data_IF_374807185573
#
_entry.id   IF_374807185573
#
_cell.length_a   1.000
_cell.length_b   1.000
_cell.length_c   1.000
_cell.angle_alpha   90.00
_cell.angle_beta   90.00
_cell.angle_gamma   90.00
#
_symmetry.space_group_name_H-M   'P 1'
#
loop_
_entity.id
_entity.type
_entity.pdbx_description
1 polymer ?
#
# COMPACT_ATOMS: atom_id res chain seq x y z
N UNK A 1 -17.17 10.34 -4.58
CA UNK A 1 -17.22 9.06 -4.14
C UNK A 1 -16.14 8.72 -3.69
N UNK A 2 -15.63 7.93 -2.12
CA UNK A 2 -14.33 7.92 -2.03
C UNK A 2 -13.75 6.79 -2.46
N UNK A 3 -12.33 6.48 -2.44
CA UNK A 3 -12.05 4.74 -2.89
C UNK A 3 -12.24 4.40 -1.46
N UNK A 4 -12.15 4.47 -0.50
CA UNK A 4 -12.93 4.05 0.64
C UNK A 4 -14.35 3.16 0.74
N UNK A 5 -15.31 4.00 0.40
CA UNK A 5 -16.45 3.57 0.21
C UNK A 5 -16.44 2.77 -1.23
N UNK A 6 -15.54 2.96 -2.15
CA UNK A 6 -15.08 1.49 -3.38
C UNK A 6 -15.26 0.40 -2.71
N UNK A 7 -13.71 0.41 -1.75
CA UNK A 7 -13.34 -0.45 -1.46
C UNK A 7 -13.98 -1.63 -1.12
N UNK A 8 -14.85 -0.87 0.23
CA UNK A 8 -15.85 -1.61 1.08
C UNK A 8 -16.74 -2.37 0.50
N UNK A 9 -17.05 -1.99 -0.37
CA UNK A 9 -18.16 -2.58 -1.40
C UNK A 9 -18.06 -3.08 -2.48
N UNK A 10 -17.04 -2.85 -3.82
CA UNK A 10 -16.39 -3.22 -4.78
C UNK A 10 -15.58 -4.80 -4.14
N UNK A 11 -14.56 -4.70 -3.04
CA UNK A 11 -13.71 -5.69 -3.41
C UNK A 11 -14.57 -6.78 -2.27
N UNK A 12 -14.51 -8.20 -3.07
CA UNK A 12 -14.72 -9.72 -2.68
C UNK A 12 -15.11 -9.67 -1.38
N UNK A 13 -15.63 -10.17 -0.55
CA UNK A 13 -15.55 -10.47 1.46
C UNK A 13 -14.44 -11.51 1.39
N UNK A 14 -13.73 -12.14 0.63
CA UNK A 14 -12.95 -13.16 1.10
C UNK A 14 -11.54 -11.86 0.98
N UNK A 15 -11.80 -11.09 -0.01
CA UNK A 15 -10.17 -10.40 0.22
C UNK A 15 -10.54 -9.08 1.59
N UNK A 16 -11.49 -8.21 1.85
CA UNK A 16 -12.00 -7.62 3.00
C UNK A 16 -11.23 -8.37 4.26
N UNK A 17 -11.58 -10.06 4.77
CA UNK A 17 -11.47 -10.73 5.54
C UNK A 17 -9.78 -10.96 5.49
N UNK A 18 -8.72 -9.80 4.95
CA UNK A 18 -7.35 -10.49 4.88
C UNK A 18 -6.63 -9.47 5.89
N UNK A 19 -5.51 -9.44 6.14
CA UNK A 19 -4.90 -8.99 7.46
C UNK A 19 -4.30 -7.76 6.41
N UNK A 20 -4.58 -7.59 5.35
CA UNK A 20 -3.88 -6.31 4.62
C UNK A 20 -5.06 -5.01 4.19
N UNK A 21 -6.24 -5.98 4.18
CA UNK A 21 -7.46 -4.98 4.33
C UNK A 21 -7.63 -3.83 4.98
N UNK A 22 -7.49 -4.19 6.17
CA UNK A 22 -7.57 -3.16 7.31
C UNK A 22 -6.69 -2.03 7.39
N UNK A 23 -5.32 -2.27 7.27
CA UNK A 23 -4.16 -1.39 6.85
C UNK A 23 -4.64 -0.25 5.47
N UNK A 24 -5.00 -0.94 4.21
CA UNK A 24 -5.35 -0.52 3.01
C UNK A 24 -6.30 0.84 3.15
N UNK A 25 -7.71 0.41 4.44
CA UNK A 25 -8.53 1.31 3.99
C UNK A 25 -8.41 2.26 4.84
N UNK A 26 -7.21 2.12 6.20
CA UNK A 26 -6.94 3.20 6.98
C UNK A 26 -5.76 4.42 6.15
N UNK A 27 -5.61 3.80 4.71
CA UNK A 27 -4.21 4.46 4.20
C UNK A 27 -5.02 5.23 3.32
N UNK A 28 -6.11 4.91 2.79
CA UNK A 28 -7.29 5.50 1.75
C UNK A 28 -8.17 6.74 2.37
N UNK A 29 -8.37 6.63 3.45
CA UNK A 29 -8.85 7.38 4.60
C UNK A 29 -8.03 8.80 4.77
N UNK A 30 -6.63 8.37 5.53
CA UNK A 30 -5.63 9.14 5.96
C UNK A 30 -5.20 10.12 4.82
N UNK A 31 -5.27 9.06 3.93
CA UNK A 31 -4.71 10.04 2.18
C UNK A 31 -5.96 10.76 1.41
N UNK A 32 -6.89 10.46 1.73
CA UNK A 32 -7.74 10.80 1.34
C UNK A 32 -8.39 10.73 -0.04
N UNK A 33 -7.71 9.56 -0.62
CA UNK A 33 -8.04 8.94 -2.47
C UNK A 33 -9.00 9.30 -2.59
N UNK A 34 -9.39 9.95 -3.40
CA UNK A 34 -11.22 9.89 -4.65
C UNK A 34 -10.62 9.41 -6.00
N UNK A 35 -9.63 8.95 -6.72
CA UNK A 35 -9.06 8.38 -7.50
C UNK A 35 -8.10 7.34 -7.67
N UNK A 36 -8.71 6.08 -8.59
CA UNK A 36 -7.63 5.14 -8.46
C UNK A 36 -6.27 5.48 -9.30
N UNK A 37 -6.12 5.84 -9.86
CA UNK A 37 -5.29 6.66 -10.46
C UNK A 37 -3.94 7.31 -9.43
N UNK A 38 -4.54 8.16 -8.48
CA UNK A 38 -4.10 8.60 -7.81
C UNK A 38 -3.07 7.92 -6.80
N UNK A 39 -4.09 6.80 -6.61
CA UNK A 39 -3.88 5.62 -5.69
C UNK A 39 -2.69 5.08 -6.12
N UNK A 40 -2.49 5.00 -7.89
CA UNK A 40 -1.72 3.76 -8.59
C UNK A 40 -0.04 4.85 -8.15
N UNK A 41 -0.10 6.42 -9.00
CA UNK A 41 0.72 6.62 -8.79
C UNK A 41 1.42 6.82 -7.49
N UNK A 42 0.60 7.10 -6.26
CA UNK A 42 1.04 6.91 -4.95
C UNK A 42 1.97 5.54 -4.46
N UNK A 43 1.22 4.48 -4.53
CA UNK A 43 1.75 3.46 -4.54
C UNK A 43 2.72 2.93 -5.27
N UNK A 44 3.09 3.51 -6.75
CA UNK A 44 4.26 3.01 -7.49
C UNK A 44 5.36 4.33 -7.00
N UNK A 45 5.13 5.24 -6.56
CA UNK A 45 6.22 6.36 -6.08
C UNK A 45 6.86 5.42 -4.38
N UNK A 46 6.09 5.34 -3.56
CA UNK A 46 6.42 4.66 -2.03
C UNK A 46 7.00 3.48 -2.86
N UNK A 47 6.71 2.34 -3.62
CA UNK A 47 7.45 1.04 -3.80
C UNK A 47 8.93 1.78 -4.10
N UNK A 48 8.99 2.77 -5.43
CA UNK A 48 10.04 2.79 -5.85
C UNK A 48 11.30 3.87 -5.05
N UNK A 49 10.56 4.47 -3.97
CA UNK A 49 11.25 5.09 -3.28
C UNK A 49 11.69 4.05 -2.06
N UNK A 50 10.72 3.18 -1.87
CA UNK A 50 11.52 1.95 -0.70
C UNK A 50 12.47 1.02 -1.27
N UNK A 51 12.10 0.45 -2.77
CA UNK A 51 13.47 -0.22 -3.45
C UNK A 51 14.81 0.54 -2.90
N UNK A 52 14.95 1.70 -3.97
CA UNK A 52 15.70 2.61 -3.29
C UNK A 52 16.55 2.36 -2.28
N UNK A 53 15.74 2.91 -0.78
CA UNK A 53 16.38 2.60 0.40
C UNK A 53 16.57 1.16 0.42
N UNK A 54 16.17 0.09 0.11
CA UNK A 54 16.58 -0.99 -0.11
C UNK A 54 17.78 -1.65 -0.72
N UNK A 55 17.86 -0.82 -2.23
CA UNK A 55 19.34 -1.01 -2.51
C UNK A 55 20.62 -0.30 -2.16
N UNK A 56 20.65 0.57 -1.41
CA UNK A 56 21.19 1.56 -0.36
C UNK A 56 22.13 0.06 0.88
N UNK A 57 23.08 0.00 0.06
CA UNK A 57 24.04 -0.73 1.11
C UNK A 57 25.27 -0.26 1.47
N UNK A 58 24.79 0.38 2.76
CA UNK A 58 25.61 1.28 3.81
C UNK A 58 24.86 1.05 5.10
N UNK A 59 25.17 0.40 5.85
CA UNK A 59 23.96 -0.09 7.14
C UNK A 59 24.76 0.10 8.49
N UNK A 60 24.26 1.73 9.38
CA UNK A 60 23.98 2.16 10.65
C UNK A 60 23.09 1.22 11.00
N UNK A 61 23.30 0.75 12.54
CA UNK A 61 21.94 0.27 12.89
C UNK A 61 20.72 0.76 12.97
N UNK A 62 20.02 2.10 12.80
CA UNK A 62 18.82 2.79 12.84
C UNK A 62 18.21 2.16 10.99
N UNK A 63 18.99 2.38 9.77
CA UNK A 63 19.12 1.62 8.72
C UNK A 63 17.88 0.39 8.73
N UNK A 64 18.34 -0.55 9.36
CA UNK A 64 17.63 -1.50 9.68
C UNK A 64 15.88 -1.99 10.14
N UNK A 65 15.77 -0.57 10.91
CA UNK A 65 14.33 -1.20 11.30
C UNK A 65 13.70 0.03 10.46
N UNK A 66 14.09 1.01 9.46
CA UNK A 66 13.56 1.31 8.32
C UNK A 66 13.36 0.63 6.98
N UNK A 67 14.23 -0.09 6.87
CA UNK A 67 14.42 -1.11 5.77
C UNK A 67 13.30 -2.22 5.94
N UNK A 68 13.40 -2.56 7.66
CA UNK A 68 11.84 -3.77 7.58
C UNK A 68 10.53 -3.32 7.32
N UNK A 69 10.91 -1.97 7.58
CA UNK A 69 9.62 -1.28 7.84
C UNK A 69 8.95 -1.04 6.42
N UNK A 70 9.92 -0.72 5.67
CA UNK A 70 9.79 -0.62 4.34
C UNK A 70 9.47 -1.65 3.18
N UNK A 71 10.21 -2.50 3.65
CA UNK A 71 9.85 -4.08 3.16
C UNK A 71 8.60 -4.58 3.31
N UNK A 72 7.83 -4.81 5.02
CA UNK A 72 6.53 -5.06 4.84
C UNK A 72 5.49 -3.56 4.20
N UNK A 73 5.54 -2.97 4.14
CA UNK A 73 5.30 -1.86 3.27
C UNK A 73 4.76 -2.02 1.49
N UNK A 74 6.06 -2.36 1.45
CA UNK A 74 5.89 -3.22 0.20
C UNK A 74 5.53 -3.94 -0.23
N UNK A 75 5.14 -4.81 0.35
CA UNK A 75 4.25 -6.47 0.70
C UNK A 75 2.68 -5.86 0.98
N UNK A 76 2.25 -4.74 1.61
CA UNK A 76 1.33 -4.52 1.62
C UNK A 76 1.07 -3.59 0.39
N UNK A 77 1.44 -2.72 -0.13
CA UNK A 77 1.61 -2.16 -1.68
C UNK A 77 1.17 -2.58 -2.66
N UNK A 78 1.92 -4.05 -2.75
CA UNK A 78 2.04 -5.09 -3.77
C UNK A 78 0.22 -5.88 -3.80
N UNK A 79 0.37 -6.12 -2.65
CA UNK A 79 -0.97 -6.85 -2.41
C UNK A 79 -2.21 -5.83 -2.46
N UNK A 80 -1.90 -4.30 -2.43
CA UNK A 80 -3.02 -3.44 -2.80
C UNK A 80 -3.32 -3.45 -4.40
N UNK A 81 -2.18 -3.24 -5.18
CA UNK A 81 -1.80 -3.08 -6.63
C UNK A 81 -2.59 -4.58 -7.18
N UNK A 82 -2.23 -5.64 -7.03
CA UNK A 82 -2.85 -6.63 -7.51
C UNK A 82 -3.98 -7.31 -7.20
N UNK A 83 -4.51 -6.98 -6.23
CA UNK A 83 -5.94 -8.08 -4.97
C UNK A 83 -6.84 -6.74 -5.25
N UNK A 84 -6.49 -5.53 -4.66
CA UNK A 84 -7.62 -4.59 -4.69
C UNK A 84 -8.37 -3.75 -5.58
N UNK A 85 -6.67 -3.17 -6.74
CA UNK A 85 -6.99 -2.07 -7.48
C UNK A 85 -7.58 -2.61 -8.74
N UNK A 86 -7.64 -3.81 -9.14
CA UNK A 86 -8.89 -4.37 -10.08
C UNK A 86 -10.29 -3.91 -9.79
N UNK A 87 -11.13 -3.67 -8.38
CA UNK A 87 -12.06 -4.02 -8.20
C UNK A 87 -12.45 -2.34 -7.96
N UNK A 88 -11.24 -1.29 -7.86
CA UNK A 88 -12.07 -0.17 -7.61
C UNK A 88 -12.16 0.57 -9.15
#
# INVERSE_FOLDING_TARGET
>A
MSLKDAATKKVPPRFQATREFKPFIAMLEQKGFTNTRALRMFLDSQMASCKAQLNLNKVSPRGNHHRLNCARQLGLYKAIKEKYLPYL
#
